data_IF_351186894600
#
_entry.id   IF_351186894600
#
_cell.length_a   1.000
_cell.length_b   1.000
_cell.length_c   1.000
_cell.angle_alpha   90.00
_cell.angle_beta   90.00
_cell.angle_gamma   90.00
#
_symmetry.space_group_name_H-M   'P 1'
#
loop_
_entity.id
_entity.type
_entity.pdbx_description
1 polymer ?
#
# COMPACT_ATOMS: atom_id res chain seq x y z
N UNK A 1 -6.47 -8.69 12.09
CA UNK A 1 -7.85 -8.53 12.27
C UNK A 1 -8.82 -7.31 11.84
N UNK A 2 -9.41 -7.24 11.30
CA UNK A 2 -10.02 -6.00 10.92
C UNK A 2 -10.62 -5.18 11.67
N UNK A 3 -10.19 -3.81 11.75
CA UNK A 3 -10.49 -3.25 13.22
C UNK A 3 -12.10 -2.78 12.71
N UNK A 4 -12.90 -2.50 11.62
CA UNK A 4 -14.40 -2.65 10.94
C UNK A 4 -14.54 -3.42 11.46
N UNK A 5 -14.61 -4.57 11.04
CA UNK A 5 -15.47 -5.77 10.75
C UNK A 5 -16.01 -5.71 12.16
N UNK A 6 -14.70 -6.12 12.93
CA UNK A 6 -15.14 -6.45 14.45
C UNK A 6 -16.09 -5.50 15.43
N UNK A 7 -15.65 -4.08 14.66
CA UNK A 7 -17.20 -3.26 15.44
C UNK A 7 -18.23 -3.42 14.79
N UNK A 8 -18.57 -3.72 13.64
CA UNK A 8 -19.86 -4.06 12.87
C UNK A 8 -20.14 -5.36 13.64
N UNK A 9 -19.48 -6.57 13.94
CA UNK A 9 -20.01 -7.54 14.40
C UNK A 9 -20.06 -7.52 15.91
N UNK A 10 -19.82 -6.93 16.84
CA UNK A 10 -20.24 -6.39 18.09
C UNK A 10 -21.18 -5.54 18.41
N UNK A 11 -21.79 -4.90 16.80
CA UNK A 11 -22.82 -3.92 17.11
C UNK A 11 -23.91 -4.76 16.53
N UNK A 12 -24.08 -6.24 16.56
CA UNK A 12 -25.00 -7.33 15.50
C UNK A 12 -25.39 -8.44 17.15
N UNK A 13 -26.35 -8.27 16.97
CA UNK A 13 -27.07 -9.62 17.84
C UNK A 13 -27.20 -11.05 16.84
N UNK A 14 -26.15 -11.70 16.61
CA UNK A 14 -26.55 -13.07 16.57
C UNK A 14 -25.42 -13.30 15.21
N UNK A 15 -25.39 -15.05 14.83
CA UNK A 15 -23.88 -15.47 14.43
C UNK A 15 -23.86 -15.42 12.97
N UNK A 16 -25.10 -14.67 12.23
CA UNK A 16 -25.40 -14.55 11.03
C UNK A 16 -25.34 -13.28 10.14
N UNK A 17 -24.55 -12.32 10.88
CA UNK A 17 -24.72 -10.78 10.47
C UNK A 17 -23.86 -10.56 9.07
N UNK A 18 -25.00 -10.00 7.99
CA UNK A 18 -24.06 -9.65 7.05
C UNK A 18 -23.95 -8.21 7.11
N UNK A 19 -22.43 -8.21 6.34
CA UNK A 19 -21.81 -6.68 6.55
C UNK A 19 -21.64 -6.84 4.56
N UNK A 20 -22.12 -5.19 4.22
CA UNK A 20 -21.99 -4.98 3.11
C UNK A 20 -20.71 -4.18 3.09
N UNK A 21 -19.56 -4.40 2.19
CA UNK A 21 -18.44 -4.34 1.87
C UNK A 21 -18.30 -3.56 0.65
N UNK A 22 -18.80 -2.39 0.44
CA UNK A 22 -19.41 -1.38 -0.71
C UNK A 22 -17.53 -0.99 -1.33
N UNK A 23 -17.38 -0.73 -2.43
CA UNK A 23 -16.30 -0.10 -3.30
C UNK A 23 -15.08 -0.78 -3.12
N UNK A 24 -15.15 -2.46 -2.69
CA UNK A 24 -14.18 -3.41 -2.63
C UNK A 24 -14.56 -4.41 -3.44
N UNK A 25 -14.09 -4.53 -4.45
CA UNK A 25 -14.56 -5.96 -5.53
C UNK A 25 -13.48 -7.30 -4.66
N UNK A 26 -14.28 -8.21 -5.41
CA UNK A 26 -14.59 -9.81 -4.56
C UNK A 26 -13.13 -10.24 -4.38
N UNK A 27 -12.08 -10.20 -5.65
CA UNK A 27 -11.11 -10.46 -5.99
C UNK A 27 -9.76 -9.80 -4.76
N UNK A 28 -10.34 -8.14 -4.95
CA UNK A 28 -9.36 -7.64 -3.73
C UNK A 28 -9.89 -8.05 -2.25
N UNK A 29 -11.28 -8.22 -1.93
CA UNK A 29 -11.21 -8.74 -0.70
C UNK A 29 -10.29 -10.26 -0.29
N UNK A 30 -10.69 -11.06 -1.88
CA UNK A 30 -10.00 -12.26 -1.04
C UNK A 30 -8.43 -12.25 -0.90
N UNK A 31 -8.10 -10.85 -1.71
CA UNK A 31 -6.46 -10.74 -1.02
C UNK A 31 -6.20 -10.51 -0.16
N UNK A 32 -7.37 -9.24 0.61
CA UNK A 32 -7.09 -8.84 2.14
C UNK A 32 -7.36 -10.19 3.23
N UNK A 33 -8.19 -11.05 3.09
CA UNK A 33 -8.63 -11.98 3.69
C UNK A 33 -7.51 -13.19 3.83
N UNK A 34 -6.92 -13.32 2.43
CA UNK A 34 -5.68 -14.39 2.57
C UNK A 34 -4.67 -13.86 3.32
N UNK A 35 -4.53 -12.71 3.11
CA UNK A 35 -3.47 -11.66 4.14
C UNK A 35 -4.02 -11.54 6.08
N UNK A 36 -5.03 -11.38 6.08
CA UNK A 36 -5.87 -11.65 7.56
C UNK A 36 -5.53 -13.41 7.93
N UNK A 37 -5.92 -14.17 7.42
CA UNK A 37 -6.17 -15.36 7.63
C UNK A 37 -4.45 -15.92 7.95
N UNK A 38 -3.50 -15.88 7.31
CA UNK A 38 -1.93 -16.05 7.30
C UNK A 38 -1.47 -15.16 8.89
N UNK A 39 -1.68 -14.54 8.93
CA UNK A 39 -1.39 -13.39 10.23
C UNK A 39 -2.17 -13.44 11.31
N UNK A 40 -3.25 -14.04 11.24
CA UNK A 40 -4.03 -14.13 12.22
C UNK A 40 -3.28 -15.78 13.38
N UNK A 41 -2.06 -16.06 12.82
CA UNK A 41 -1.36 -17.13 13.39
C UNK A 41 -0.06 -16.80 13.37
N UNK A 42 0.46 -15.57 12.69
CA UNK A 42 2.02 -15.70 12.83
C UNK A 42 1.69 -13.31 12.50
N UNK A 43 1.85 -13.24 13.78
CA UNK A 43 1.63 -11.58 13.91
C UNK A 43 2.58 -10.73 12.70
N UNK A 44 2.25 -9.52 12.43
CA UNK A 44 2.87 -9.10 11.17
C UNK A 44 4.40 -8.28 12.12
N UNK A 45 5.32 -8.12 11.67
CA UNK A 45 6.45 -7.15 12.32
C UNK A 45 5.85 -5.76 11.68
N UNK A 46 6.32 -5.02 13.21
CA UNK A 46 6.24 -3.50 12.64
C UNK A 46 7.05 -3.06 12.13
N UNK A 47 6.80 -2.16 10.82
CA UNK A 47 7.93 -2.08 9.76
C UNK A 47 7.81 -0.32 10.23
N UNK A 48 9.48 -0.31 10.48
CA UNK A 48 9.69 1.43 10.87
C UNK A 48 9.75 2.03 10.10
N UNK A 49 9.38 3.48 10.37
CA UNK A 49 8.83 4.53 9.61
C UNK A 49 9.63 5.83 10.73
N UNK A 50 10.56 6.33 9.62
CA UNK A 50 10.98 6.02 8.26
C UNK A 50 11.47 5.17 7.50
N UNK A 51 11.76 4.81 6.61
CA UNK A 51 12.08 3.37 6.18
C UNK A 51 13.53 3.72 5.94
N UNK A 52 14.13 2.88 6.78
CA UNK A 52 15.51 2.84 6.92
C UNK A 52 16.24 2.10 5.89
N UNK A 53 16.01 1.02 5.35
CA UNK A 53 16.61 0.14 4.47
C UNK A 53 15.36 -0.30 3.38
N UNK A 54 16.31 -0.98 2.44
CA UNK A 54 15.18 -1.98 1.57
C UNK A 54 13.63 -2.84 2.00
N UNK A 55 12.59 -2.60 1.46
CA UNK A 55 11.75 -3.92 2.07
C UNK A 55 11.91 -4.93 1.83
N UNK A 56 12.73 -5.38 0.89
CA UNK A 56 13.11 -6.65 0.95
C UNK A 56 13.55 -7.05 2.85
N UNK A 57 14.62 -5.98 3.61
CA UNK A 57 15.29 -6.36 4.56
C UNK A 57 14.29 -6.82 5.73
N UNK A 58 13.18 -5.94 5.28
CA UNK A 58 12.13 -5.84 6.43
C UNK A 58 11.11 -6.59 6.44
N UNK A 59 11.17 -7.13 5.47
CA UNK A 59 9.83 -8.61 5.56
C UNK A 59 10.20 -10.20 5.39
N UNK A 60 9.45 -10.65 6.08
CA UNK A 60 9.74 -12.22 6.05
C UNK A 60 9.07 -13.00 4.39
N UNK A 61 9.43 -13.98 4.28
CA UNK A 61 9.60 -14.25 3.11
C UNK A 61 8.15 -14.45 2.40
N UNK A 62 7.34 -14.83 3.32
CA UNK A 62 5.53 -14.97 3.19
C UNK A 62 5.33 -13.14 2.37
N UNK A 63 5.80 -12.48 2.97
CA UNK A 63 5.21 -10.85 2.93
C UNK A 63 5.50 -10.34 1.67
N UNK A 64 7.12 -10.76 1.07
CA UNK A 64 7.37 -10.81 -0.08
C UNK A 64 6.85 -11.39 -1.14
N UNK A 65 6.54 -12.59 -0.97
CA UNK A 65 5.69 -13.09 -1.78
C UNK A 65 4.33 -12.76 -2.41
N UNK A 66 4.14 -12.43 -0.66
CA UNK A 66 2.48 -12.38 -1.20
C UNK A 66 2.29 -10.66 -1.91
N UNK A 67 3.42 -9.87 -1.45
CA UNK A 67 3.85 -8.52 -2.35
C UNK A 67 3.79 -8.53 -3.99
N UNK A 68 5.33 -9.15 -3.87
CA UNK A 68 5.85 -9.50 -5.41
C UNK A 68 5.47 -10.64 -6.11
N UNK A 69 4.50 -11.09 -5.92
CA UNK A 69 3.57 -11.99 -6.17
C UNK A 69 2.35 -12.09 -6.68
N UNK A 70 1.66 -11.27 -5.72
CA UNK A 70 0.27 -11.47 -5.89
C UNK A 70 -0.02 -9.66 -5.81
N UNK A 71 0.69 -8.84 -5.75
CA UNK A 71 -0.30 -7.37 -5.37
C UNK A 71 0.48 -6.75 -6.61
N UNK A 72 2.26 -7.30 -7.03
CA UNK A 72 2.62 -6.40 -8.25
C UNK A 72 3.42 -7.98 -8.84
N UNK A 73 2.82 -8.19 -10.37
CA UNK A 73 3.06 -9.70 -10.27
C UNK A 73 4.55 -9.22 -11.12
N UNK A 74 5.17 -10.97 -10.34
CA UNK A 74 6.66 -10.29 -10.52
C UNK A 74 7.46 -9.27 -10.10
N UNK A 75 7.08 -8.51 -9.36
CA UNK A 75 8.31 -7.44 -9.12
C UNK A 75 8.02 -6.29 -10.41
N UNK A 76 6.62 -6.41 -11.23
CA UNK A 76 6.60 -5.29 -12.46
C UNK A 76 5.79 -4.13 -11.59
N UNK A 77 6.23 -3.19 -11.31
CA UNK A 77 6.38 -1.96 -10.92
C UNK A 77 5.24 -1.22 -11.57
N UNK A 78 4.98 -0.84 -12.54
CA UNK A 78 3.78 -0.93 -13.87
C UNK A 78 2.55 -1.10 -13.77
N UNK A 79 2.51 -2.68 -12.56
CA UNK A 79 1.13 -3.57 -12.56
C UNK A 79 0.76 -3.06 -10.98
N UNK A 80 0.25 -1.92 -10.62
CA UNK A 80 0.58 -1.59 -9.28
C UNK A 80 -0.82 -1.08 -9.00
N UNK A 81 -2.29 -1.49 -9.94
CA UNK A 81 -3.45 -1.30 -9.68
C UNK A 81 -4.28 -2.05 -8.56
N UNK A 82 -3.55 -3.49 -8.69
CA UNK A 82 -3.74 -4.25 -7.50
C UNK A 82 -3.16 -3.67 -6.34
N UNK A 83 -2.24 -3.16 -6.05
CA UNK A 83 -1.75 -3.02 -5.05
C UNK A 83 -2.54 -1.61 -4.64
N UNK A 84 -3.13 -0.63 -5.42
CA UNK A 84 -3.40 0.72 -5.10
C UNK A 84 -4.74 -0.33 -4.37
N UNK A 85 -5.57 -0.85 -5.17
CA UNK A 85 -7.05 -1.41 -4.66
C UNK A 85 -6.93 -2.44 -3.15
N UNK A 86 -5.58 -2.76 -3.26
CA UNK A 86 -5.65 -3.44 -1.88
C UNK A 86 -5.23 -2.33 -0.67
N UNK A 87 -4.87 -1.25 -0.98
CA UNK A 87 -4.48 0.10 0.03
C UNK A 87 -5.62 0.36 0.66
N UNK A 88 -6.48 0.61 -0.58
CA UNK A 88 -7.85 1.26 -0.44
C UNK A 88 -8.75 0.30 0.60
N UNK A 89 -9.07 -1.05 0.10
CA UNK A 89 -9.63 -1.69 0.85
C UNK A 89 -8.86 -2.40 2.41
N UNK A 90 -7.84 -1.83 2.60
CA UNK A 90 -7.02 -2.06 4.20
C UNK A 90 -6.92 -1.29 4.60
N UNK A 91 -7.29 0.45 4.26
CA UNK A 91 -8.15 1.30 4.93
C UNK A 91 -9.33 1.27 5.54
N UNK A 92 -9.88 1.15 4.22
CA UNK A 92 -11.13 0.95 4.45
C UNK A 92 -11.89 -0.17 5.37
N UNK A 93 -10.98 -1.51 5.45
CA UNK A 93 -11.28 -2.22 6.59
C UNK A 93 -10.78 -1.80 7.52
N UNK A 94 -9.95 -0.97 7.93
CA UNK A 94 -8.55 -0.68 9.19
C UNK A 94 -8.00 -1.79 9.75
N UNK A 95 -7.26 -2.14 8.55
CA UNK A 95 -5.98 -3.31 8.43
C UNK A 95 -5.20 -2.20 8.54
N UNK A 96 -4.23 -1.81 9.48
CA UNK A 96 -3.43 -1.07 10.16
C UNK A 96 -1.78 -1.94 9.43
N UNK A 97 -1.75 -3.48 9.85
CA UNK A 97 -0.77 -3.92 9.49
C UNK A 97 -0.11 -3.89 7.70
N UNK A 98 -1.44 -4.82 7.32
CA UNK A 98 -1.48 -4.71 5.52
C UNK A 98 -1.51 -3.42 5.06
N UNK A 99 -1.86 -2.06 5.77
CA UNK A 99 -1.66 -0.83 5.11
C UNK A 99 -0.52 -0.38 5.34
N UNK A 100 0.08 -0.57 6.40
CA UNK A 100 1.27 -0.43 6.34
C UNK A 100 2.39 -1.12 5.19
N UNK A 101 2.52 -2.40 5.15
CA UNK A 101 3.09 -3.33 3.94
C UNK A 101 3.01 -2.83 2.99
N UNK A 102 1.73 -2.20 2.64
CA UNK A 102 1.54 -1.75 1.24
C UNK A 102 2.03 0.37 1.00
N UNK A 103 1.63 0.30 1.75
CA UNK A 103 2.59 1.97 2.31
C UNK A 103 4.13 2.19 1.69
N UNK A 104 4.63 0.87 2.23
CA UNK A 104 6.10 0.98 2.50
C UNK A 104 6.74 0.02 0.99
N UNK A 105 5.94 -0.65 0.39
CA UNK A 105 6.24 -0.62 -0.44
C UNK A 105 6.07 0.52 -1.43
N UNK A 106 5.05 1.22 -1.87
CA UNK A 106 5.00 2.59 -2.57
C UNK A 106 6.02 3.67 -2.70
N UNK A 107 6.53 3.68 -0.93
CA UNK A 107 7.11 4.41 -0.45
C UNK A 107 8.91 3.88 -1.46
N UNK A 108 8.79 2.43 -1.21
CA UNK A 108 10.14 1.73 -2.07
C UNK A 108 10.12 2.37 -3.70
N UNK A 109 9.02 2.16 -4.22
CA UNK A 109 9.14 2.50 -5.52
C UNK A 109 9.40 3.55 -6.13
N UNK A 110 8.97 4.52 -5.15
CA UNK A 110 9.34 6.23 -5.44
C UNK A 110 10.99 6.61 -4.51
N UNK A 111 11.47 5.89 -3.97
CA UNK A 111 12.37 6.21 -3.37
C UNK A 111 14.14 6.21 -4.29
N UNK A 112 14.39 6.94 -4.73
CA UNK A 112 15.51 7.41 -5.57
C UNK A 112 15.24 7.30 -7.06
N UNK A 113 14.11 7.56 -7.14
CA UNK A 113 13.40 8.20 -8.62
C UNK A 113 13.22 9.09 -8.85
N UNK A 114 13.28 10.04 -9.97
CA UNK A 114 13.02 11.62 -10.10
C UNK A 114 11.83 11.58 -10.37
N UNK A 115 10.95 13.14 -9.88
CA UNK A 115 9.45 13.57 -10.23
C UNK A 115 8.82 13.12 -11.60
N UNK A 116 9.72 13.27 -12.39
CA UNK A 116 9.33 12.84 -13.89
C UNK A 116 9.36 11.02 -14.13
N UNK A 117 10.02 10.36 -13.74
CA UNK A 117 10.25 8.90 -13.35
C UNK A 117 8.79 8.49 -12.67
N UNK A 118 8.82 9.59 -11.73
CA UNK A 118 7.47 9.21 -10.53
C UNK A 118 6.09 9.43 -11.15
N UNK A 119 5.71 10.66 -11.84
CA UNK A 119 5.22 10.73 -13.08
C UNK A 119 4.38 9.79 -14.04
N UNK A 120 5.89 9.38 -14.74
CA UNK A 120 5.83 8.13 -15.60
C UNK A 120 5.56 6.48 -14.66
N UNK A 121 5.47 6.23 -13.85
CA UNK A 121 5.09 5.20 -13.18
C UNK A 121 4.17 5.18 -12.82
N UNK A 122 3.26 6.20 -12.26
CA UNK A 122 1.69 6.06 -11.78
C UNK A 122 0.94 6.82 -12.69
N UNK A 123 1.42 7.18 -14.38
CA UNK A 123 0.80 7.35 -14.78
C UNK A 123 0.14 8.89 -14.45
N UNK A 124 0.93 10.00 -13.92
CA UNK A 124 0.30 10.89 -13.48
C UNK A 124 0.72 11.96 -14.93
N UNK A 125 -0.41 13.42 -14.83
CA UNK A 125 -0.24 13.98 -15.73
C UNK A 125 0.56 15.03 -15.12
N UNK A 126 1.71 16.33 -16.14
CA UNK A 126 2.07 16.82 -15.30
C UNK A 126 1.00 18.43 -15.30
N UNK A 127 1.08 18.80 -14.51
CA UNK A 127 -0.16 20.10 -14.43
C UNK A 127 0.72 21.41 -14.14
N UNK A 128 1.90 21.00 -13.79
CA UNK A 128 2.41 22.49 -13.36
C UNK A 128 2.74 23.28 -15.25
N UNK A 129 2.76 24.38 -14.99
CA UNK A 129 3.58 25.32 -15.94
C UNK A 129 5.00 25.12 -15.94
N UNK A 130 5.45 25.32 -17.22
CA UNK A 130 7.51 25.61 -17.17
C UNK A 130 7.88 27.10 -16.33
N UNK A 131 6.99 27.76 -15.83
CA UNK A 131 7.40 28.73 -14.64
C UNK A 131 7.57 28.08 -13.37
N UNK A 132 6.20 27.50 -13.23
CA UNK A 132 6.18 26.97 -11.77
C UNK A 132 6.98 25.58 -11.54
N UNK A 133 7.52 25.19 -12.57
CA UNK A 133 8.17 23.83 -12.52
C UNK A 133 9.58 24.15 -12.34
N UNK A 134 10.03 25.35 -12.66
CA UNK A 134 11.03 25.77 -12.45
C UNK A 134 11.75 26.48 -10.92
N UNK A 135 10.04 27.42 -10.64
CA UNK A 135 10.19 27.83 -9.30
C UNK A 135 10.38 26.64 -8.50
N UNK A 136 10.00 25.34 -8.14
CA UNK A 136 9.65 24.71 -7.90
C UNK A 136 10.98 23.74 -7.66
N UNK A 137 11.62 23.88 -9.21
CA UNK A 137 12.99 23.46 -8.97
C UNK A 137 14.27 24.02 -8.03
N UNK A 138 14.10 25.44 -8.18
CA UNK A 138 14.92 26.37 -7.72
C UNK A 138 14.80 26.42 -6.20
N UNK A 139 13.45 26.73 -5.56
CA UNK A 139 12.96 26.37 -4.14
C UNK A 139 13.65 25.57 -3.71
N UNK A 140 13.53 23.86 -3.97
CA UNK A 140 14.01 22.63 -3.59
C UNK A 140 15.09 22.30 -4.14
N UNK A 141 16.14 23.02 -4.60
CA UNK A 141 17.84 23.34 -4.92
C UNK A 141 18.25 22.39 -3.48
N UNK A 142 17.99 22.94 -2.62
CA UNK A 142 18.68 22.11 -1.52
C UNK A 142 18.64 20.65 -1.46
N UNK A 143 17.70 19.96 -1.75
CA UNK A 143 17.50 18.19 -1.76
C UNK A 143 18.58 17.78 -2.77
N UNK A 144 19.10 18.51 -3.83
CA UNK A 144 19.83 17.89 -4.22
C UNK A 144 21.74 18.40 -4.45
N UNK A 145 21.74 19.15 -3.26
CA UNK A 145 22.99 19.82 -2.99
C UNK A 145 23.83 18.84 -1.75
N UNK A 146 22.73 17.90 -1.23
CA UNK A 146 22.71 17.27 0.04
C UNK A 146 23.46 15.90 -0.02
#
# INVERSE_FOLDING_TARGET
>A
MSGLLKDMLDDQEGGDAIIPIPNVSGRTLCLVLEYMEYHSNNPAEPIEKPLKTTIDSLLCEWDKDFLFHKLLKDHDETQHEVLIDVIMAANFLNVKDLLDLTCACVANMIRGKSAEEIRALFNIENDFSPEEEDKIRDENRWCEES
#
